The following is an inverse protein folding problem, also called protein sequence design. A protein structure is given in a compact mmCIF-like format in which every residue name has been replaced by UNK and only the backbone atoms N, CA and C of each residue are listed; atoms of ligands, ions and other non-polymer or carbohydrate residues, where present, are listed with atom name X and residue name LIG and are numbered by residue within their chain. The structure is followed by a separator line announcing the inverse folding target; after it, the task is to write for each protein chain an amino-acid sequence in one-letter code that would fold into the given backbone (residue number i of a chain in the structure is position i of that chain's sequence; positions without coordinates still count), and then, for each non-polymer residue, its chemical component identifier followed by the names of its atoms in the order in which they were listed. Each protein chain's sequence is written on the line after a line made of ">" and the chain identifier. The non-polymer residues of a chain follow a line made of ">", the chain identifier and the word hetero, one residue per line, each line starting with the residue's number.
data_IF_629024231021
#
_entry.id   IF_629024231021
#
_cell.length_a   1.000
_cell.length_b   1.000
_cell.length_c   1.000
_cell.angle_alpha   90.00
_cell.angle_beta   90.00
_cell.angle_gamma   90.00
#
_symmetry.space_group_name_H-M   'P 1'
#
loop_
_entity.id
_entity.type
_entity.pdbx_description
1 polymer ?
#
# COMPACT_ATOMS: atom_id res chain seq x y z
N UNK A 1 -7.27 6.74 -19.37
CA UNK A 1 -5.91 7.02 -19.03
C UNK A 1 -4.83 6.15 -18.52
N UNK A 2 -4.27 5.10 -18.43
CA UNK A 2 -3.50 4.30 -17.17
C UNK A 2 -1.94 5.40 -17.42
N UNK A 3 -1.54 5.37 -16.00
CA UNK A 3 -0.40 5.90 -15.63
C UNK A 3 0.87 5.37 -16.03
N UNK A 4 1.18 4.12 -15.62
CA UNK A 4 2.41 3.01 -15.88
C UNK A 4 1.27 2.35 -16.23
N UNK A 5 1.94 1.54 -17.34
CA UNK A 5 1.21 0.02 -17.93
C UNK A 5 2.50 -0.79 -18.48
N UNK A 6 2.36 -2.38 -17.72
CA UNK A 6 3.40 -3.46 -17.90
C UNK A 6 2.52 -4.36 -18.35
N UNK A 7 3.00 -4.92 -19.13
CA UNK A 7 2.12 -6.07 -20.35
C UNK A 7 3.49 -7.45 -20.48
N UNK A 8 3.31 -8.55 -19.56
CA UNK A 8 4.38 -9.80 -19.94
C UNK A 8 5.87 -9.02 -19.39
N UNK A 9 5.47 -8.60 -18.71
CA UNK A 9 6.69 -7.38 -18.47
C UNK A 9 7.26 -7.99 -16.77
N UNK A 10 8.30 -9.03 -16.63
CA UNK A 10 9.30 -9.30 -14.99
C UNK A 10 9.92 -8.69 -15.32
N UNK A 11 10.07 -8.55 -13.57
CA UNK A 11 11.60 -8.42 -13.04
C UNK A 11 12.18 -6.46 -13.18
N UNK A 12 11.33 -6.34 -12.92
CA UNK A 12 11.39 -4.53 -13.08
C UNK A 12 10.99 -3.60 -11.70
N UNK A 13 11.91 -2.77 -11.73
CA UNK A 13 11.75 -1.73 -10.39
C UNK A 13 10.70 -0.43 -10.83
N UNK A 14 10.09 -0.53 -10.20
CA UNK A 14 9.41 1.04 -9.82
C UNK A 14 9.92 1.64 -8.83
N UNK A 15 10.32 2.94 -8.79
CA UNK A 15 10.58 3.30 -7.73
C UNK A 15 10.33 4.57 -7.55
N UNK A 16 10.46 5.62 -6.22
CA UNK A 16 10.17 7.13 -6.25
C UNK A 16 9.88 7.60 -7.41
N UNK A 17 8.44 7.25 -7.55
CA UNK A 17 7.77 7.53 -8.26
C UNK A 17 6.64 8.67 -8.07
N UNK A 18 5.74 9.82 -8.37
CA UNK A 18 4.87 10.62 -8.54
C UNK A 18 3.85 10.01 -9.39
N UNK A 19 2.67 9.26 -9.09
CA UNK A 19 2.10 9.02 -10.21
C UNK A 19 0.48 9.55 -9.92
N UNK A 20 -0.35 10.65 -10.21
CA UNK A 20 -1.44 10.77 -10.09
C UNK A 20 -2.39 11.32 -11.21
N UNK A 21 -3.96 11.86 -11.08
CA UNK A 21 -5.22 11.89 -12.27
C UNK A 21 -4.78 10.56 -12.91
N UNK A 22 -4.62 9.93 -13.05
CA UNK A 22 -4.85 8.50 -14.14
C UNK A 22 -6.07 8.33 -14.15
N UNK A 23 -6.51 8.71 -15.51
CA UNK A 23 -8.37 8.44 -15.35
C UNK A 23 -8.66 7.23 -15.34
N UNK A 24 -7.42 6.10 -15.01
CA UNK A 24 -8.30 4.73 -15.42
C UNK A 24 -7.31 4.05 -13.65
N UNK A 25 -5.99 3.49 -14.30
CA UNK A 25 -5.31 2.96 -13.25
C UNK A 25 -3.74 3.93 -13.54
N UNK A 26 -3.50 3.51 -11.70
CA UNK A 26 -2.42 4.43 -11.87
C UNK A 26 -1.14 3.44 -12.17
N UNK A 27 -1.09 2.15 -11.74
CA UNK A 27 -0.27 1.09 -12.59
C UNK A 27 -1.05 -0.05 -13.14
N UNK A 28 -1.19 -0.33 -13.85
CA UNK A 28 -1.72 -1.92 -14.50
C UNK A 28 -0.43 -2.46 -15.16
N UNK A 29 -0.83 -3.86 -14.70
CA UNK A 29 0.24 -5.26 -14.46
C UNK A 29 -0.46 -6.51 -15.39
N UNK A 30 -0.31 -6.59 -16.08
CA UNK A 30 -1.04 -7.76 -17.16
C UNK A 30 -0.17 -8.55 -17.10
N UNK A 31 -0.08 -9.84 -16.57
CA UNK A 31 0.68 -10.78 -16.72
C UNK A 31 2.27 -10.84 -17.14
N UNK A 32 2.38 -10.16 -15.36
CA UNK A 32 3.62 -9.80 -15.20
C UNK A 32 4.42 -9.91 -13.47
N UNK A 33 5.11 -10.83 -13.80
CA UNK A 33 6.06 -11.35 -12.12
C UNK A 33 7.25 -10.73 -11.87
N UNK A 34 7.62 -10.89 -10.79
CA UNK A 34 8.64 -10.94 -9.92
C UNK A 34 8.91 -9.02 -10.11
N UNK A 35 8.11 -8.02 -10.13
CA UNK A 35 8.36 -6.63 -10.00
C UNK A 35 8.20 -6.44 -8.72
N UNK A 36 8.95 -5.52 -8.58
CA UNK A 36 9.26 -4.33 -7.23
C UNK A 36 8.75 -3.23 -7.22
N UNK A 37 7.56 -2.69 -6.63
CA UNK A 37 7.48 -1.55 -6.42
C UNK A 37 7.50 -0.49 -5.09
N UNK A 38 7.98 0.58 -4.85
CA UNK A 38 8.68 0.71 -3.67
C UNK A 38 8.92 2.43 -3.71
N UNK A 39 8.68 2.92 -2.67
CA UNK A 39 8.92 3.95 -2.39
C UNK A 39 7.63 5.26 -2.73
N UNK A 40 6.82 4.61 -3.82
CA UNK A 40 5.93 5.71 -4.76
C UNK A 40 4.79 6.31 -4.02
N UNK A 41 4.42 6.98 -4.58
CA UNK A 41 3.45 8.44 -4.05
C UNK A 41 2.05 7.94 -4.90
N UNK A 42 1.24 7.28 -4.63
CA UNK A 42 0.15 6.99 -5.86
C UNK A 42 -0.89 7.63 -5.45
N UNK A 43 -1.50 8.95 -5.47
CA UNK A 43 -2.56 9.86 -5.53
C UNK A 43 -3.85 10.31 -6.21
N UNK A 44 -4.35 10.94 -5.75
CA UNK A 44 -5.53 10.81 -6.68
C UNK A 44 -6.35 10.67 -8.31
N UNK A 45 -5.90 9.12 -8.04
CA UNK A 45 -6.35 8.55 -9.51
C UNK A 45 -7.89 8.03 -9.35
N UNK A 46 -7.83 7.49 -11.02
CA UNK A 46 -8.95 6.41 -10.37
C UNK A 46 -9.52 5.64 -9.78
N UNK A 47 -8.19 4.54 -10.04
CA UNK A 47 -7.55 3.38 -9.25
C UNK A 47 -6.02 3.76 -8.91
N UNK A 48 -5.69 2.96 -8.30
CA UNK A 48 -4.46 2.90 -7.80
C UNK A 48 -3.57 1.70 -8.88
N UNK A 49 -3.35 0.67 -8.47
CA UNK A 49 -2.47 -0.17 -8.82
C UNK A 49 -3.04 -1.42 -9.16
N UNK A 50 -3.45 -2.51 -10.30
CA UNK A 50 -3.90 -3.19 -10.95
C UNK A 50 -3.35 -4.66 -11.18
N UNK A 51 -3.56 -5.31 -10.62
CA UNK A 51 -2.75 -6.88 -10.92
C UNK A 51 -3.53 -7.76 -11.34
N UNK A 52 -3.22 -8.49 -13.03
CA UNK A 52 -4.47 -9.45 -13.27
C UNK A 52 -3.43 -10.37 -14.24
N UNK A 53 -3.30 -12.18 -13.48
CA UNK A 53 -2.59 -12.62 -14.29
C UNK A 53 -1.20 -12.30 -13.80
N UNK A 54 -1.27 -11.67 -12.32
CA UNK A 54 0.56 -10.98 -12.33
C UNK A 54 0.60 -11.60 -11.32
N UNK A 55 2.13 -12.06 -10.87
CA UNK A 55 2.72 -13.17 -9.64
C UNK A 55 3.82 -12.27 -8.65
N UNK A 56 4.08 -12.97 -7.65
CA UNK A 56 5.43 -12.85 -7.27
C UNK A 56 5.95 -11.61 -6.75
N UNK A 57 4.79 -10.27 -6.58
CA UNK A 57 5.31 -8.45 -7.30
C UNK A 57 4.87 -8.62 -5.85
N UNK A 58 6.08 -7.48 -5.35
CA UNK A 58 6.32 -7.00 -4.48
C UNK A 58 5.95 -5.64 -4.64
N UNK A 59 4.80 -4.49 -3.23
CA UNK A 59 4.65 -3.60 -3.31
C UNK A 59 4.84 -3.14 -1.60
N UNK A 60 5.75 -2.48 -1.76
CA UNK A 60 6.43 -1.94 -0.10
C UNK A 60 6.18 -0.39 -0.47
N UNK A 61 6.07 0.21 0.92
CA UNK A 61 6.67 1.13 1.25
C UNK A 61 6.02 2.59 0.20
N UNK A 62 5.02 2.35 0.27
CA UNK A 62 4.19 2.80 -1.25
C UNK A 62 3.03 3.97 -0.22
N UNK A 63 3.08 5.00 -0.81
CA UNK A 63 1.51 6.14 0.07
C UNK A 63 0.80 6.05 -1.34
N UNK A 64 -0.22 5.22 -0.79
CA UNK A 64 -1.70 5.31 -1.58
C UNK A 64 -2.89 6.64 -1.08
N UNK A 65 -2.90 7.71 -1.75
CA UNK A 65 -3.95 8.42 -1.46
C UNK A 65 -5.01 9.10 -2.21
N UNK A 66 -5.86 9.25 -1.56
CA UNK A 66 -7.86 9.57 -1.88
C UNK A 66 -7.77 9.35 -3.61
N UNK A 67 -7.31 8.19 -4.46
CA UNK A 67 -7.48 7.24 -5.33
C UNK A 67 -9.05 6.81 -4.97
N UNK A 68 -9.65 7.62 -6.40
CA UNK A 68 -11.39 6.99 -6.49
C UNK A 68 -11.82 5.58 -6.00
N UNK A 69 -11.18 4.92 -6.85
CA UNK A 69 -10.86 3.39 -6.27
C UNK A 69 -10.18 2.89 -5.40
N UNK A 70 -10.48 1.52 -5.22
CA UNK A 70 -8.96 0.84 -4.50
C UNK A 70 -7.53 0.95 -4.90
N UNK A 71 -6.73 1.33 -3.73
CA UNK A 71 -5.53 1.75 -4.36
C UNK A 71 -4.55 0.41 -4.74
N UNK A 72 -5.05 -0.69 -4.25
CA UNK A 72 -4.56 -1.90 -4.65
C UNK A 72 -5.58 -2.62 -5.10
N UNK A 73 -5.81 -3.29 -6.15
CA UNK A 73 -6.98 -4.49 -6.64
C UNK A 73 -6.12 -5.58 -7.26
N UNK A 74 -6.21 -6.73 -6.60
CA UNK A 74 -5.34 -8.32 -7.10
C UNK A 74 -6.65 -8.78 -7.65
N UNK A 75 -6.24 -9.18 -8.80
CA UNK A 75 -7.51 -9.87 -9.76
C UNK A 75 -7.41 -11.61 -9.11
N UNK A 76 -8.32 -12.55 -9.23
CA UNK A 76 -8.41 -13.78 -9.01
C UNK A 76 -7.58 -14.63 -9.98
N UNK A 77 -7.15 -14.19 -10.90
CA UNK A 77 -6.04 -14.95 -11.52
C UNK A 77 -3.93 -14.50 -11.02
N UNK A 78 -4.39 -13.70 -10.45
CA UNK A 78 -3.09 -13.07 -9.76
C UNK A 78 -3.09 -14.06 -8.15
N UNK A 79 -1.43 -14.27 -8.16
CA UNK A 79 -1.12 -15.04 -6.51
C UNK A 79 0.58 -14.62 -6.30
N UNK A 80 0.63 -14.78 -5.08
CA UNK A 80 1.64 -14.71 -4.46
C UNK A 80 2.50 -13.49 -4.38
N UNK A 81 1.74 -12.86 -4.48
CA UNK A 81 1.89 -10.65 -4.32
C UNK A 81 1.79 -10.97 -2.89
N UNK A 82 3.32 -9.63 -2.15
CA UNK A 82 3.50 -9.52 -0.98
C UNK A 82 3.41 -7.70 -1.16
N UNK A 83 2.49 -7.50 -0.07
CA UNK A 83 2.14 -5.73 0.27
C UNK A 83 1.88 -5.47 1.59
N UNK A 84 3.07 -4.95 1.76
CA UNK A 84 3.32 -4.54 3.12
C UNK A 84 3.76 -3.17 3.40
N UNK A 85 4.10 -2.84 4.77
CA UNK A 85 4.60 -1.55 4.86
C UNK A 85 4.12 -0.22 3.86
N UNK A 86 2.98 -0.61 3.45
CA UNK A 86 2.38 1.01 2.47
C UNK A 86 1.75 1.78 3.66
N UNK A 87 1.13 3.14 3.05
CA UNK A 87 0.26 4.13 3.61
C UNK A 87 -1.04 3.47 2.87
N UNK A 88 -2.46 3.43 3.14
CA UNK A 88 -3.36 3.24 2.42
C UNK A 88 -4.13 4.92 3.37
N UNK A 89 -4.27 5.43 2.56
CA UNK A 89 -5.20 6.53 3.50
C UNK A 89 -6.40 7.53 1.73
N UNK A 90 -7.63 7.21 2.57
CA UNK A 90 -8.67 7.70 1.81
C UNK A 90 -8.84 7.22 0.61
N UNK A 91 -8.63 5.81 0.46
CA UNK A 91 -8.70 5.08 -0.97
C UNK A 91 -9.82 4.52 -0.84
N UNK A 92 -11.03 4.44 -2.26
CA UNK A 92 -12.10 3.83 -2.21
C UNK A 92 -13.29 4.74 -2.23
N UNK A 93 -13.74 5.58 -1.70
CA UNK A 93 -14.51 6.79 -1.02
C UNK A 93 -15.54 6.93 -2.24
N UNK A 94 -15.01 6.76 -3.37
CA UNK A 94 -15.82 7.18 -4.62
C UNK A 94 -17.08 5.65 -4.44
N UNK A 95 -16.84 4.88 -4.03
CA UNK A 95 -18.03 3.78 -3.74
C UNK A 95 -18.64 3.84 -2.70
N UNK A 96 -20.12 4.61 -2.94
CA UNK A 96 -21.22 4.73 -2.25
C UNK A 96 -21.27 4.54 -0.57
N UNK A 97 -20.50 5.91 -0.50
CA UNK A 97 -19.79 6.03 1.23
C UNK A 97 -18.96 4.89 2.21
N UNK A 98 -18.63 3.37 1.73
CA UNK A 98 -17.41 2.81 2.43
C UNK A 98 -16.40 2.68 1.54
N UNK A 99 -15.62 3.21 2.58
CA UNK A 99 -13.61 3.29 2.11
C UNK A 99 -13.52 2.16 1.72
N UNK A 100 -12.96 1.43 0.27
CA UNK A 100 -12.40 0.17 0.16
C UNK A 100 -10.93 0.42 -0.21
N UNK A 101 -10.42 0.25 0.66
CA UNK A 101 -8.61 0.58 0.37
C UNK A 101 -7.96 -0.27 -0.21
N UNK A 102 -8.29 -1.80 -0.43
CA UNK A 102 -7.69 -2.36 -0.60
C UNK A 102 -8.88 -3.55 -1.16
N UNK A 103 -8.37 -4.43 -2.60
CA UNK A 103 -9.08 -5.57 -3.10
C UNK A 103 -8.45 -6.64 -3.58
N UNK A 104 -8.74 -7.80 -2.80
CA UNK A 104 -7.96 -8.94 -3.06
C UNK A 104 -9.14 -10.05 -3.30
N UNK A 105 -9.09 -10.53 -4.87
CA UNK A 105 -9.58 -11.92 -5.49
C UNK A 105 -8.94 -12.57 -5.90
N UNK A 106 -7.33 -12.62 -5.22
CA UNK A 106 -6.38 -13.61 -5.71
C UNK A 106 -6.17 -14.79 -4.74
N UNK A 107 -5.22 -15.36 -5.16
CA UNK A 107 -4.79 -16.58 -4.19
C UNK A 107 -3.21 -16.29 -3.42
N UNK A 108 -3.21 -17.14 -2.20
CA UNK A 108 -2.01 -16.57 -1.42
C UNK A 108 -1.07 -15.53 -1.76
N UNK A 109 -1.87 -14.10 -1.63
CA UNK A 109 -0.79 -12.62 -1.19
C UNK A 109 -1.23 -12.86 0.05
N UNK A 110 -0.26 -12.04 0.52
CA UNK A 110 0.28 -11.82 1.55
C UNK A 110 0.12 -10.21 2.06
N UNK A 111 -0.91 -9.68 2.97
CA UNK A 111 -0.87 -8.44 2.99
C UNK A 111 -0.09 -7.99 4.54
N UNK A 112 1.11 -8.62 4.67
CA UNK A 112 2.37 -8.28 5.51
C UNK A 112 3.21 -8.88 5.12
N UNK A 113 4.80 -8.58 6.14
CA UNK A 113 5.66 -9.36 5.92
C UNK A 113 5.81 -10.36 7.19
N UNK A 114 6.04 -11.67 7.20
CA UNK A 114 6.47 -12.53 9.07
C UNK A 114 7.94 -11.79 9.22
N UNK A 115 8.05 -11.61 10.30
CA UNK A 115 9.07 -11.29 11.22
C UNK A 115 10.40 -12.61 10.44
N UNK A 116 9.98 -13.90 10.37
CA UNK A 116 10.86 -14.91 10.13
C UNK A 116 12.27 -14.59 9.18
N UNK A 117 11.74 -13.48 8.23
CA UNK A 117 12.62 -13.20 6.94
C UNK A 117 13.55 -12.10 7.65
N UNK A 118 14.30 -11.73 8.69
CA UNK A 118 14.43 -10.86 8.97
C UNK A 118 15.62 -11.22 9.73
N UNK A 119 16.68 -10.71 9.91
CA UNK A 119 17.79 -11.18 11.13
C UNK A 119 17.96 -10.67 12.35
N UNK A 120 17.09 -9.64 13.02
CA UNK A 120 16.88 -9.09 14.01
C UNK A 120 15.47 -9.38 14.97
N UNK A 121 15.80 -9.78 16.03
CA UNK A 121 14.13 -10.13 17.00
C UNK A 121 13.88 -8.63 17.41
N UNK A 122 12.49 -8.10 16.72
CA UNK A 122 11.74 -7.23 16.86
C UNK A 122 10.49 -8.17 16.82
N UNK A 123 9.22 -8.19 18.19
CA UNK A 123 8.58 -9.11 18.17
C UNK A 123 7.11 -8.66 17.46
N UNK A 124 7.68 -8.00 16.57
CA UNK A 124 6.64 -7.33 15.85
C UNK A 124 6.56 -7.95 14.15
N UNK A 125 5.36 -7.97 13.04
CA UNK A 125 6.04 -8.52 11.98
C UNK A 125 5.38 -6.93 11.00
N UNK A 126 5.70 -6.58 9.93
CA UNK A 126 5.63 -5.87 9.27
C UNK A 126 4.33 -5.35 7.87
N UNK A 127 3.16 -5.18 8.16
CA UNK A 127 2.22 -5.09 8.05
C UNK A 127 2.07 -3.90 7.49
N UNK A 128 0.85 -2.91 6.90
CA UNK A 128 0.52 -1.77 6.39
C UNK A 128 -0.51 -0.43 7.12
N UNK A 129 -0.18 0.28 7.52
CA UNK A 129 -1.14 1.49 7.71
C UNK A 129 -2.91 1.73 6.59
N UNK A 130 -3.42 1.29 7.56
CA UNK A 130 -4.79 1.74 7.18
C UNK A 130 -6.06 3.07 7.84
N UNK A 131 -5.67 3.82 7.38
CA UNK A 131 -6.18 4.84 7.49
C UNK A 131 -7.89 4.88 8.65
N UNK A 132 -8.55 3.91 8.26
CA UNK A 132 -9.62 3.47 8.46
C UNK A 132 -9.85 2.40 9.32
N UNK A 133 -8.46 1.70 9.98
CA UNK A 133 -8.12 0.88 10.94
C UNK A 133 -8.65 1.31 12.27
N UNK A 134 -9.42 0.67 12.98
CA UNK A 134 -10.20 1.58 14.61
C UNK A 134 -9.34 0.34 15.52
N UNK A 135 -8.46 -0.75 15.36
CA UNK A 135 -7.91 -1.41 16.36
C UNK A 135 -7.34 -1.31 17.51
N UNK A 136 -6.52 -1.69 18.61
CA UNK A 136 -6.17 -0.76 19.31
C UNK A 136 -4.67 -1.96 19.29
N UNK A 137 -4.16 -0.75 19.53
CA UNK A 137 -2.53 -1.79 20.80
C UNK A 137 -2.45 -1.61 21.97
N UNK A 138 -2.70 -2.63 22.92
CA UNK A 138 -2.36 -2.77 23.95
C UNK A 138 -1.75 -3.42 24.80
N UNK A 139 -0.55 -3.27 23.74
CA UNK A 139 0.54 -3.60 24.25
C UNK A 139 1.79 -2.70 23.85
N UNK A 140 1.40 -1.50 23.04
CA UNK A 140 2.24 -0.75 22.79
C UNK A 140 3.25 -0.88 21.76
N UNK A 141 2.97 -2.00 21.28
CA UNK A 141 4.39 -2.26 19.70
C UNK A 141 4.23 -1.78 18.57
N UNK A 142 3.17 -0.71 18.53
CA UNK A 142 2.52 0.20 17.05
C UNK A 142 2.59 -0.98 15.84
N UNK A 143 1.79 -1.92 16.65
CA UNK A 143 0.72 -2.88 15.55
C UNK A 143 -0.76 -3.61 16.62
N UNK A 144 -1.69 -3.26 15.57
CA UNK A 144 -2.78 -3.76 16.14
C UNK A 144 -3.28 -5.25 16.68
N UNK A 145 -3.57 -5.03 17.54
CA UNK A 145 -4.01 -6.40 18.20
C UNK A 145 -5.25 -7.15 17.16
N UNK A 146 -6.01 -7.15 16.56
CA UNK A 146 -7.05 -7.39 15.68
C UNK A 146 -6.57 -6.83 14.17
N UNK A 147 -6.43 -8.20 13.43
CA UNK A 147 -6.37 -8.41 11.60
C UNK A 147 -7.03 -7.08 11.27
N UNK A 148 -6.28 -6.39 9.87
CA UNK A 148 -6.91 -6.13 9.20
C UNK A 148 -7.66 -6.54 8.05
N UNK A 149 -9.12 -6.67 7.82
CA UNK A 149 -9.48 -7.82 6.63
C UNK A 149 -9.47 -7.06 5.51
N UNK A 150 -8.92 -7.39 4.17
CA UNK A 150 -8.94 -7.25 3.24
C UNK A 150 -10.08 -7.85 2.21
N UNK A 151 -11.20 -6.58 1.70
CA UNK A 151 -12.39 -6.87 1.07
C UNK A 151 -11.83 -7.83 -0.16
N UNK A 152 -12.81 -8.61 -0.53
CA UNK A 152 -13.10 -9.18 -2.24
C UNK A 152 -13.25 -11.25 -1.30
N UNK A 153 -12.99 -12.01 -2.29
CA UNK A 153 -13.50 -13.46 -2.06
C UNK A 153 -12.19 -13.80 -1.43
N UNK A 154 -10.68 -13.53 -1.50
CA UNK A 154 -9.59 -14.50 -0.83
C UNK A 154 -10.14 -14.87 0.68
N UNK A 155 -10.73 -13.78 1.08
CA UNK A 155 -10.24 -13.48 2.81
C UNK A 155 -8.88 -13.77 3.15
N UNK A 156 -8.62 -12.94 2.55
CA UNK A 156 -6.50 -12.15 2.51
C UNK A 156 -6.82 -10.82 4.14
N UNK A 157 -6.24 -10.96 4.63
CA UNK A 157 -6.14 -10.29 6.07
C UNK A 157 -4.48 -9.85 6.21
N UNK A 158 -3.91 -8.71 6.73
CA UNK A 158 -3.30 -8.19 6.87
C UNK A 158 -3.44 -8.35 8.48
N UNK A 159 -2.31 -9.48 9.10
CA UNK A 159 -2.51 -9.95 10.61
C UNK A 159 -1.36 -8.86 11.86
N UNK A 160 -0.87 -7.63 10.81
CA UNK A 160 0.17 -6.94 11.66
C UNK A 160 -0.18 -5.37 11.59
N UNK A 161 -1.26 -5.10 11.03
CA UNK A 161 -1.58 -3.61 10.95
C UNK A 161 -1.01 -2.54 11.51
N UNK A 162 -0.57 -1.75 11.34
CA UNK A 162 -0.04 -0.59 12.16
C UNK A 162 -0.29 0.29 12.30
N UNK A 163 -0.30 1.12 13.44
CA UNK A 163 -0.87 2.19 14.59
C UNK A 163 -0.77 3.17 14.07
N UNK A 164 0.25 3.79 13.30
CA UNK A 164 1.16 4.40 12.72
C UNK A 164 1.23 4.58 11.32
N UNK A 165 1.42 5.52 10.23
CA UNK A 165 1.70 5.32 9.03
C UNK A 165 3.49 4.66 8.95
N UNK A 166 3.59 4.20 8.09
CA UNK A 166 5.07 3.00 7.75
C UNK A 166 6.17 4.31 7.59
N UNK A 167 6.81 3.69 8.30
CA UNK A 167 8.27 4.88 8.49
C UNK A 167 9.21 4.88 8.16
N UNK A 168 9.31 5.76 6.56
CA UNK A 168 10.53 6.18 6.20
C UNK A 168 10.63 7.62 7.15
N UNK A 169 9.75 7.95 7.88
CA UNK A 169 9.75 9.34 8.65
C UNK A 169 10.51 9.34 9.68
N UNK A 170 10.76 8.56 10.16
CA UNK A 170 11.64 8.96 11.58
C UNK A 170 13.26 9.31 11.33
N UNK A 171 13.51 8.51 9.52
CA UNK A 171 15.12 8.78 9.10
C UNK A 171 15.25 10.26 8.23
N UNK A 172 13.90 11.10 7.99
CA UNK A 172 13.48 11.63 6.92
C UNK A 172 13.53 13.33 8.18
N UNK A 173 12.37 13.02 8.82
CA UNK A 173 12.11 14.01 9.89
C UNK A 173 13.49 14.87 10.20
N UNK A 174 14.34 14.04 10.09
CA UNK A 174 15.85 14.66 10.82
C UNK A 174 16.40 15.42 9.25
N UNK A 175 15.66 15.81 8.32
CA UNK A 175 16.01 16.47 7.14
C UNK A 175 15.06 17.21 6.36
N UNK A 176 13.80 17.35 6.39
CA UNK A 176 13.14 18.04 6.38
C UNK A 176 11.86 18.09 6.67
N UNK A 177 11.57 19.51 7.35
CA UNK A 177 10.61 20.10 8.65
C UNK A 177 8.98 19.91 7.45
N UNK A 178 8.59 18.36 7.31
CA UNK A 178 7.12 18.34 7.11
C UNK A 178 6.38 17.90 7.86
N UNK A 179 5.47 18.75 8.05
CA UNK A 179 4.39 18.13 9.30
C UNK A 179 3.17 17.13 8.42
N UNK A 180 2.84 15.93 9.07
CA UNK A 180 2.36 15.12 8.25
C UNK A 180 0.72 14.87 8.74
N UNK A 181 0.55 15.61 9.97
CA UNK A 181 -0.74 15.73 10.64
C UNK A 181 -1.33 14.06 11.65
N UNK A 182 -1.88 13.87 12.24
CA UNK A 182 -2.55 12.64 13.13
C UNK A 182 -3.46 12.44 12.28
N UNK A 183 -4.03 11.12 12.68
CA UNK A 183 -5.07 10.36 11.67
C UNK A 183 -6.62 11.26 11.76
N UNK A 184 -6.52 12.30 12.01
CA UNK A 184 -7.58 12.75 12.58
C UNK A 184 -7.11 14.15 11.64
N UNK A 185 -6.93 14.57 10.89
CA UNK A 185 -5.71 15.68 10.24
C UNK A 185 -6.10 15.60 8.87
N UNK A 186 -7.28 16.19 8.73
CA UNK A 186 -7.87 16.57 7.14
C UNK A 186 -6.46 16.60 5.55
N UNK A 187 -5.44 16.59 6.31
CA UNK A 187 -4.70 17.45 4.91
C UNK A 187 -3.14 16.55 5.05
N UNK A 188 -3.45 15.86 4.74
CA UNK A 188 -2.07 14.47 4.79
C UNK A 188 -1.73 14.49 3.09
N UNK A 189 -1.14 16.05 2.77
CA UNK A 189 -0.83 16.17 1.80
C UNK A 189 0.37 15.54 0.96
N UNK A 190 -0.13 14.58 0.26
CA UNK A 190 0.76 13.53 0.11
C UNK A 190 2.36 14.26 -0.36
N UNK A 191 3.74 13.64 0.28
CA UNK A 191 5.25 14.02 -0.14
C UNK A 191 5.70 14.55 -1.43
N UNK A 192 5.46 15.38 -1.39
CA UNK A 192 6.51 15.92 -3.27
C UNK A 192 8.25 15.43 -2.30
N UNK A 193 8.30 14.34 -2.99
CA UNK A 193 10.08 14.33 -2.86
C UNK A 193 10.54 15.38 -2.94
N UNK A 194 11.37 16.36 -2.83
CA UNK A 194 12.27 17.16 -3.43
C UNK A 194 13.48 16.63 -2.94
N UNK A 195 14.22 16.32 -3.61
CA UNK A 195 15.61 15.84 -4.27
C UNK A 195 16.37 17.30 -3.66
N UNK A 196 16.66 17.70 -2.68
CA UNK A 196 17.12 19.13 -2.45
C UNK A 196 18.77 18.39 -2.86
N UNK A 197 19.14 19.17 -4.16
CA UNK A 197 20.42 19.13 -4.65
C UNK A 197 21.81 20.28 -3.71
#
# INVERSE_FOLDING_TARGET
>A
MIGIQMVGSDYNLISLCNIFNATDYAIQMSSSTNNHIICCNIWENNAGIYLVGSSHNVVEESHFYNNTMSAITIDRSSRNNSVYCNDFIMNGWGIRGEALQAYDDGESNIWYKAMVDTLFVTTDGEGNYWYDYDGNDTNNDGVGDTPYNISGSAGSQDIYPLIHPCGWKENLERYYDVNWGDRKDPWVRSPVPYIGI
#
